data_IF_439895012323
#
_entry.id   IF_439895012323
#
_cell.length_a   1.000
_cell.length_b   1.000
_cell.length_c   1.000
_cell.angle_alpha   90.00
_cell.angle_beta   90.00
_cell.angle_gamma   90.00
#
_symmetry.space_group_name_H-M   'P 1'
#
loop_
_entity.id
_entity.type
_entity.pdbx_description
1 polymer ?
#
# COMPACT_ATOMS: atom_id res chain seq x y z
N UNK A 1 8.76 -21.68 -6.27
CA UNK A 1 7.52 -21.79 -6.38
C UNK A 1 7.11 -20.12 -6.02
N UNK A 2 6.32 -19.68 -6.83
CA UNK A 2 6.25 -18.11 -6.98
C UNK A 2 5.19 -17.88 -5.60
N UNK A 3 5.72 -16.89 -5.04
CA UNK A 3 4.73 -15.93 -4.45
C UNK A 3 3.97 -15.00 -4.74
N UNK A 4 2.74 -14.84 -4.59
CA UNK A 4 1.61 -13.96 -5.00
C UNK A 4 0.95 -13.45 -3.97
N UNK A 5 1.02 -12.00 -3.86
CA UNK A 5 0.11 -11.52 -2.88
C UNK A 5 -1.39 -11.03 -3.59
N UNK A 6 -2.46 -11.12 -2.85
CA UNK A 6 -3.88 -10.00 -2.93
C UNK A 6 -3.98 -8.58 -1.86
N UNK A 7 -3.70 -7.40 -2.44
CA UNK A 7 -4.81 -6.46 -2.05
C UNK A 7 -5.74 -6.34 -2.63
N UNK A 8 -7.03 -6.45 -1.85
CA UNK A 8 -8.22 -6.00 -2.74
C UNK A 8 -9.29 -5.07 -1.49
N UNK A 9 -10.23 -4.60 -2.18
CA UNK A 9 -11.62 -3.92 -1.67
C UNK A 9 -12.44 -5.04 -1.75
N UNK A 10 -12.50 -6.60 -2.20
CA UNK A 10 -13.54 -7.17 -2.31
C UNK A 10 -13.94 -7.68 -1.17
N UNK A 11 -13.86 -7.43 -0.04
CA UNK A 11 -14.32 -7.86 0.85
C UNK A 11 -14.73 -9.53 1.37
N UNK A 12 -14.44 -9.85 2.32
CA UNK A 12 -14.25 -11.21 2.65
C UNK A 12 -15.57 -11.96 2.58
N UNK A 13 -16.72 -11.28 2.13
CA UNK A 13 -18.09 -11.74 2.11
C UNK A 13 -18.21 -12.06 0.37
N UNK A 14 -17.43 -11.87 -0.31
CA UNK A 14 -17.70 -11.56 -1.89
C UNK A 14 -16.83 -13.07 -2.60
N UNK A 15 -17.67 -13.34 -3.68
CA UNK A 15 -17.03 -14.13 -3.99
C UNK A 15 -15.61 -14.10 -5.07
N UNK A 16 -15.13 -12.70 -5.38
CA UNK A 16 -14.24 -12.15 -6.12
C UNK A 16 -13.19 -12.84 -5.84
N UNK A 17 -12.87 -13.06 -4.52
CA UNK A 17 -11.63 -13.59 -3.96
C UNK A 17 -11.18 -14.59 -4.06
N UNK A 18 -12.42 -15.41 -4.18
CA UNK A 18 -12.75 -17.14 -4.42
C UNK A 18 -12.21 -17.46 -5.88
N UNK A 19 -12.43 -16.97 -6.90
CA UNK A 19 -12.27 -16.47 -8.11
C UNK A 19 -11.33 -16.34 -8.41
N UNK A 20 -10.33 -15.48 -8.01
CA UNK A 20 -9.24 -14.78 -8.81
C UNK A 20 -8.34 -15.92 -7.98
N UNK A 21 -8.55 -16.23 -6.82
CA UNK A 21 -7.68 -17.41 -6.03
C UNK A 21 -7.51 -18.88 -7.54
N UNK A 22 -8.60 -19.11 -7.51
CA UNK A 22 -8.88 -20.40 -7.87
C UNK A 22 -8.43 -20.13 -9.68
N UNK A 23 -8.32 -19.21 -10.11
CA UNK A 23 -7.52 -18.83 -11.41
C UNK A 23 -6.54 -18.77 -11.71
N UNK A 24 -5.94 -18.32 -10.46
CA UNK A 24 -4.35 -18.38 -10.31
C UNK A 24 -3.86 -19.66 -9.78
N UNK A 25 -4.21 -20.50 -8.93
CA UNK A 25 -3.98 -21.96 -8.71
C UNK A 25 -4.06 -22.89 -10.31
N UNK A 26 -4.90 -22.52 -11.29
CA UNK A 26 -5.03 -23.27 -12.39
C UNK A 26 -3.61 -22.83 -13.57
N UNK A 27 -3.81 -21.37 -13.24
CA UNK A 27 -2.53 -20.43 -14.21
C UNK A 27 -1.29 -20.75 -13.80
N UNK A 28 -0.90 -21.06 -12.61
CA UNK A 28 0.22 -21.09 -11.87
C UNK A 28 -0.10 -22.27 -10.80
N UNK A 29 0.09 -23.39 -11.13
CA UNK A 29 -0.35 -24.70 -9.79
C UNK A 29 0.88 -24.35 -9.09
N UNK A 30 2.17 -24.21 -8.63
CA UNK A 30 2.93 -23.88 -7.59
C UNK A 30 2.83 -22.91 -7.04
N UNK A 31 1.60 -21.91 -6.95
CA UNK A 31 1.66 -20.67 -6.47
C UNK A 31 1.29 -20.53 -4.75
N UNK A 32 2.02 -20.37 -3.99
CA UNK A 32 1.63 -19.48 -3.22
C UNK A 32 0.93 -18.13 -3.12
N UNK A 33 -0.41 -18.49 -2.35
CA UNK A 33 -1.37 -17.33 -2.71
C UNK A 33 -1.52 -16.65 -1.16
N UNK A 34 -1.24 -15.76 -1.21
CA UNK A 34 -1.22 -14.72 0.12
C UNK A 34 -2.27 -13.60 0.15
N UNK A 35 -3.01 -13.23 0.85
CA UNK A 35 -4.06 -12.32 1.06
C UNK A 35 -3.67 -11.69 2.55
N UNK A 36 -3.04 -9.96 1.85
CA UNK A 36 -2.49 -9.06 2.13
C UNK A 36 -3.75 -8.42 3.29
N UNK A 37 -4.87 -7.85 2.59
CA UNK A 37 -6.08 -7.59 3.00
C UNK A 37 -6.95 -7.57 2.22
N UNK A 38 -8.11 -7.64 2.83
CA UNK A 38 -9.67 -7.90 2.16
C UNK A 38 -10.46 -6.93 2.38
N UNK A 39 -10.32 -6.24 3.75
CA UNK A 39 -11.29 -5.38 4.73
C UNK A 39 -10.87 -3.40 4.17
N UNK A 40 -9.93 -3.40 3.21
CA UNK A 40 -10.01 -2.40 2.47
C UNK A 40 -11.70 -1.83 1.99
N UNK A 41 -11.81 -0.39 2.36
CA UNK A 41 -12.56 0.48 1.93
C UNK A 41 -12.47 0.50 0.74
N UNK A 42 -14.24 0.29 -0.17
CA UNK A 42 -14.04 0.30 -1.85
C UNK A 42 -13.51 1.36 -2.39
N UNK A 43 -12.78 1.36 -3.42
CA UNK A 43 -12.26 2.12 -4.03
C UNK A 43 -11.22 3.16 -3.19
N UNK A 44 -11.03 2.66 -1.75
CA UNK A 44 -9.81 3.61 -0.99
C UNK A 44 -8.74 3.47 -1.38
N UNK A 45 -7.70 3.48 -2.15
CA UNK A 45 -6.34 3.50 -2.83
C UNK A 45 -5.35 4.15 -1.91
N UNK A 46 -5.40 4.87 -1.64
CA UNK A 46 -4.94 5.17 -0.15
C UNK A 46 -4.60 4.25 0.90
N UNK A 47 -5.76 4.25 1.59
CA UNK A 47 -5.43 3.40 2.70
C UNK A 47 -4.90 1.96 2.38
N UNK A 48 -5.28 1.12 0.61
CA UNK A 48 -4.42 0.25 0.44
C UNK A 48 -3.10 0.61 -0.11
N UNK A 49 -2.65 1.54 -0.82
CA UNK A 49 -1.21 1.86 -0.83
C UNK A 49 -0.43 2.37 0.73
N UNK A 50 -1.05 2.42 1.51
CA UNK A 50 -0.24 2.46 2.81
C UNK A 50 -0.37 0.86 3.49
N UNK A 51 -0.82 0.01 3.36
CA UNK A 51 -1.00 -0.97 3.81
C UNK A 51 0.17 -1.65 2.95
N UNK A 52 0.05 -1.68 1.57
CA UNK A 52 0.80 -2.38 0.45
C UNK A 52 2.49 -1.57 0.96
N UNK A 53 2.92 -0.32 1.31
CA UNK A 53 4.10 0.09 1.64
C UNK A 53 4.70 -0.36 2.74
N UNK A 54 3.96 -0.93 3.90
CA UNK A 54 4.52 -1.31 4.81
C UNK A 54 4.42 -2.75 4.56
N UNK A 55 3.64 -4.03 4.05
CA UNK A 55 4.13 -4.69 4.09
C UNK A 55 5.49 -5.40 2.83
N UNK A 56 5.45 -4.75 1.50
CA UNK A 56 6.40 -5.05 0.53
C UNK A 56 8.33 -5.31 1.09
N UNK A 57 7.74 -4.63 2.43
CA UNK A 57 9.43 -4.99 2.91
C UNK A 57 9.93 -6.12 3.07
N UNK A 58 9.21 -7.38 3.66
CA UNK A 58 8.47 -8.24 4.84
C UNK A 58 8.69 -9.43 3.54
N UNK A 59 8.61 -8.86 2.13
CA UNK A 59 8.38 -10.24 1.61
C UNK A 59 9.49 -10.63 0.11
N UNK A 60 9.94 -11.36 -0.09
CA UNK A 60 11.32 -12.29 -0.63
C UNK A 60 11.27 -11.35 -1.91
N UNK A 61 12.39 -11.50 -2.73
CA UNK A 61 12.34 -11.13 -4.40
C UNK A 61 11.44 -11.80 -4.99
N UNK A 62 11.04 -11.48 -5.86
CA UNK A 62 10.54 -12.32 -6.82
C UNK A 62 8.94 -12.77 -6.86
N UNK A 63 8.56 -12.00 -5.52
CA UNK A 63 7.07 -11.96 -5.17
C UNK A 63 6.27 -10.92 -6.37
N UNK A 64 5.09 -11.25 -6.69
CA UNK A 64 4.37 -10.65 -7.19
C UNK A 64 2.61 -9.92 -6.46
N UNK A 65 3.01 -9.04 -6.38
CA UNK A 65 1.86 -7.95 -5.39
C UNK A 65 0.80 -7.76 -6.66
N UNK A 66 -0.31 -8.62 -6.38
CA UNK A 66 -1.35 -8.00 -7.17
C UNK A 66 -2.03 -6.70 -5.97
N UNK A 67 -2.78 -5.54 -6.71
CA UNK A 67 -3.19 -4.52 -6.01
C UNK A 67 -4.33 -4.62 -7.31
N UNK A 68 -5.56 -4.76 -6.30
CA UNK A 68 -6.67 -5.12 -7.08
C UNK A 68 -7.87 -4.17 -6.13
N UNK A 69 -7.65 -2.89 -6.35
CA UNK A 69 -8.30 -1.81 -5.54
C UNK A 69 -8.73 -1.25 -6.65
N UNK A 70 -10.25 -1.12 -7.02
CA UNK A 70 -10.74 -0.90 -8.10
C UNK A 70 -11.50 0.35 -8.18
N UNK A 71 -11.14 1.52 -9.09
CA UNK A 71 -12.14 2.76 -8.98
C UNK A 71 -12.94 2.82 -10.21
N UNK A 72 -12.99 1.31 -11.16
CA UNK A 72 -13.65 0.77 -11.79
C UNK A 72 -12.69 0.70 -12.70
N UNK A 73 -13.25 0.27 -13.90
CA UNK A 73 -12.73 0.21 -15.31
C UNK A 73 -12.93 1.15 -16.09
N UNK A 74 -11.99 2.13 -16.38
CA UNK A 74 -11.93 3.33 -17.11
C UNK A 74 -11.51 2.85 -18.58
N UNK A 75 -11.80 3.39 -19.78
CA UNK A 75 -11.67 3.28 -21.06
C UNK A 75 -10.13 3.99 -21.08
N UNK A 76 -9.14 3.16 -21.61
CA UNK A 76 -8.22 3.83 -21.71
C UNK A 76 -7.00 3.54 -20.31
N UNK A 77 -7.49 2.86 -19.59
CA UNK A 77 -6.86 2.28 -18.32
C UNK A 77 -6.36 0.89 -18.67
N UNK A 78 -5.05 0.58 -18.21
CA UNK A 78 -4.64 -0.52 -18.89
C UNK A 78 -4.21 -1.11 -17.91
N UNK A 79 -3.62 -2.52 -17.31
CA UNK A 79 -2.76 -3.31 -16.23
C UNK A 79 -1.17 -2.64 -16.75
N UNK A 80 -1.31 -2.05 -15.67
CA UNK A 80 0.33 -2.26 -15.15
C UNK A 80 1.50 -3.01 -14.59
N UNK A 81 2.47 -2.92 -14.90
CA UNK A 81 3.42 -3.84 -14.52
C UNK A 81 4.66 -3.40 -13.71
N UNK A 82 4.69 -3.14 -12.45
CA UNK A 82 6.14 -2.18 -12.29
C UNK A 82 7.47 -3.61 -11.65
N UNK A 83 8.27 -3.44 -12.35
CA UNK A 83 10.11 -4.25 -11.30
C UNK A 83 10.15 -2.79 -10.32
N UNK A 84 10.24 -3.47 -8.86
CA UNK A 84 10.33 -2.40 -7.77
C UNK A 84 11.26 -3.30 -6.91
N UNK A 85 12.10 -3.11 -5.64
CA UNK A 85 12.89 -3.62 -5.06
C UNK A 85 13.19 -5.50 -5.36
N UNK A 86 13.30 -5.94 -6.70
CA UNK A 86 13.33 -6.97 -6.90
C UNK A 86 11.94 -8.19 -6.65
N UNK A 87 10.89 -7.14 -6.81
CA UNK A 87 8.88 -7.37 -6.80
C UNK A 87 8.97 -6.99 -8.02
N UNK A 88 7.52 -7.49 -7.96
CA UNK A 88 6.71 -7.07 -9.13
C UNK A 88 5.05 -6.67 -8.42
N UNK A 89 5.07 -4.80 -8.78
CA UNK A 89 3.68 -4.67 -8.42
C UNK A 89 2.99 -4.70 -9.68
N UNK A 90 1.89 -4.87 -9.53
CA UNK A 90 0.82 -5.05 -10.71
C UNK A 90 -0.83 -4.75 -10.15
N UNK A 91 -1.06 -3.65 -11.28
CA UNK A 91 -2.47 -3.16 -10.90
C UNK A 91 -2.82 -2.60 -12.04
N UNK A 92 -3.78 -1.61 -11.87
CA UNK A 92 -4.58 -0.13 -13.28
C UNK A 92 -3.23 0.34 -13.15
N UNK A 93 -3.32 0.84 -14.19
CA UNK A 93 -2.58 1.90 -14.90
C UNK A 93 -3.28 3.66 -14.54
N UNK A 94 -3.84 3.30 -13.33
CA UNK A 94 -4.46 4.69 -13.32
C UNK A 94 -4.01 5.86 -11.41
N UNK A 95 -2.63 5.46 -11.15
CA UNK A 95 -1.96 6.30 -10.69
C UNK A 95 -1.54 5.74 -9.33
N UNK A 96 -2.52 4.18 -8.74
CA UNK A 96 -2.13 3.49 -7.72
C UNK A 96 -0.75 3.00 -7.73
N UNK A 97 -0.44 2.42 -8.50
CA UNK A 97 1.28 1.96 -8.20
C UNK A 97 2.20 2.71 -8.11
N UNK A 98 1.99 4.21 -8.22
CA UNK A 98 2.59 5.96 -8.20
C UNK A 98 2.49 5.70 -6.55
N UNK A 99 1.40 5.61 -6.14
CA UNK A 99 1.27 5.67 -4.41
C UNK A 99 2.13 5.13 -3.84
N UNK A 100 2.52 3.45 -4.12
CA UNK A 100 3.02 2.58 -3.10
C UNK A 100 4.70 3.07 -3.54
N UNK A 101 5.19 3.22 -4.29
CA UNK A 101 6.40 3.14 -4.91
C UNK A 101 7.18 4.70 -3.91
N UNK A 102 8.20 4.62 -3.60
CA UNK A 102 8.59 5.61 -2.97
C UNK A 102 10.20 6.09 -3.86
N UNK A 103 10.32 5.30 -4.75
CA UNK A 103 11.75 5.55 -5.35
C UNK A 103 11.52 5.07 -6.96
N UNK A 104 12.02 5.28 -7.95
CA UNK A 104 11.64 5.03 -9.13
C UNK A 104 11.71 3.34 -9.63
N UNK A 105 11.15 2.53 -10.03
CA UNK A 105 11.16 1.34 -10.28
C UNK A 105 12.02 1.25 -11.53
N UNK A 106 12.71 -0.42 -11.46
CA UNK A 106 13.80 -0.49 -12.57
C UNK A 106 12.95 -0.73 -13.95
N UNK A 107 11.37 -0.82 -14.07
CA UNK A 107 10.88 -0.71 -15.13
C UNK A 107 9.17 -0.21 -15.05
N UNK A 108 8.06 0.04 -15.53
CA UNK A 108 7.26 0.13 -15.67
C UNK A 108 6.47 0.22 -16.97
N UNK A 109 5.61 -0.45 -16.99
CA UNK A 109 5.25 -1.12 -18.68
C UNK A 109 3.89 -0.86 -18.10
N UNK A 110 3.15 -0.79 -19.39
CA UNK A 110 1.19 -0.53 -19.59
C UNK A 110 1.41 -1.86 -20.40
N UNK A 111 0.40 -2.71 -20.07
CA UNK A 111 0.05 -4.31 -21.04
C UNK A 111 -0.98 -3.48 -22.13
N UNK A 112 -1.52 -3.32 -22.78
CA UNK A 112 -2.32 -2.93 -23.74
C UNK A 112 -2.79 -4.31 -24.83
N UNK A 113 -3.86 -4.83 -25.13
CA UNK A 113 -4.11 -6.13 -25.71
C UNK A 113 -2.87 -6.78 -26.76
N UNK A 114 -2.34 -5.72 -27.74
CA UNK A 114 -1.40 -6.54 -28.56
C UNK A 114 -0.19 -7.13 -27.61
N UNK A 115 0.16 -6.42 -26.45
CA UNK A 115 0.90 -6.87 -25.25
C UNK A 115 0.75 -8.43 -24.65
N UNK A 116 -0.65 -8.54 -24.63
CA UNK A 116 -1.20 -9.37 -23.91
C UNK A 116 -1.18 -10.68 -24.85
N UNK A 117 -1.74 -10.13 -26.26
CA UNK A 117 -1.86 -11.58 -27.18
C UNK A 117 -0.26 -11.66 -27.34
N UNK A 118 0.69 -11.23 -27.53
CA UNK A 118 1.74 -11.64 -27.84
C UNK A 118 2.16 -12.68 -26.30
N UNK A 119 2.04 -11.96 -25.50
CA UNK A 119 2.68 -12.55 -23.71
C UNK A 119 1.71 -13.92 -23.84
N UNK A 120 0.41 -13.96 -24.16
CA UNK A 120 0.07 -15.61 -24.16
C UNK A 120 0.35 -16.41 -25.31
N UNK A 121 0.46 -15.98 -26.79
CA UNK A 121 1.71 -17.21 -27.28
C UNK A 121 2.37 -17.69 -26.60
N UNK A 122 3.22 -16.62 -26.12
CA UNK A 122 4.86 -17.43 -25.01
C UNK A 122 4.38 -18.23 -24.26
N UNK A 123 3.61 -17.76 -23.34
CA UNK A 123 3.10 -18.22 -21.96
C UNK A 123 2.00 -19.72 -22.10
N UNK A 124 2.05 -19.98 -23.55
CA UNK A 124 0.92 -21.13 -23.41
C UNK A 124 -0.63 -20.85 -23.05
N UNK A 125 -0.83 -20.26 -22.96
CA UNK A 125 -2.32 -19.84 -21.89
C UNK A 125 -3.38 -20.33 -23.02
N UNK A 126 -4.44 -20.84 -22.83
CA UNK A 126 -5.45 -21.64 -23.57
C UNK A 126 -6.45 -20.44 -23.73
N UNK A 127 -7.44 -20.68 -24.52
CA UNK A 127 -8.15 -19.55 -25.27
C UNK A 127 -9.18 -19.38 -24.22
N UNK A 128 -9.38 -20.53 -23.49
CA UNK A 128 -10.36 -20.31 -22.13
C UNK A 128 -10.24 -19.15 -20.85
N UNK A 129 -8.77 -18.80 -21.24
CA UNK A 129 -8.86 -18.17 -19.89
C UNK A 129 -8.12 -16.67 -20.78
N UNK A 130 -8.29 -16.73 -22.23
CA UNK A 130 -8.32 -15.55 -22.67
C UNK A 130 -9.27 -13.97 -22.70
N UNK A 131 -10.47 -14.87 -22.61
CA UNK A 131 -12.06 -14.17 -22.53
C UNK A 131 -11.71 -13.34 -21.32
N UNK A 132 -12.05 -11.53 -21.65
CA UNK A 132 -12.16 -10.53 -20.59
C UNK A 132 -13.82 -10.40 -20.21
N UNK A 133 -14.05 -10.64 -19.01
CA UNK A 133 -15.49 -10.15 -18.46
C UNK A 133 -15.40 -9.01 -18.36
N UNK A 134 -16.67 -7.77 -18.98
CA UNK A 134 -16.17 -6.47 -18.86
C UNK A 134 -16.83 -6.20 -17.22
N UNK A 135 -17.38 -6.80 -16.68
CA UNK A 135 -17.92 -7.30 -14.96
C UNK A 135 -16.96 -7.23 -14.16
N UNK A 136 -15.88 -8.29 -14.55
CA UNK A 136 -15.01 -8.46 -13.95
C UNK A 136 -13.48 -8.83 -14.31
N UNK A 137 -12.58 -7.87 -15.39
CA UNK A 137 -11.45 -8.02 -16.07
C UNK A 137 -10.66 -8.77 -15.49
N UNK A 138 -10.84 -8.15 -14.14
CA UNK A 138 -9.14 -8.21 -13.10
C UNK A 138 -8.74 -9.78 -13.26
N UNK A 139 -9.94 -10.66 -13.72
CA UNK A 139 -9.91 -12.23 -13.04
C UNK A 139 -9.32 -12.91 -14.28
N UNK A 140 -9.20 -12.23 -15.44
CA UNK A 140 -8.43 -12.51 -16.61
C UNK A 140 -7.07 -11.70 -16.63
N UNK A 141 -7.43 -10.68 -16.57
CA UNK A 141 -6.11 -10.16 -16.89
C UNK A 141 -4.57 -9.98 -16.06
N UNK A 142 -5.03 -10.03 -14.50
CA UNK A 142 -4.31 -10.10 -13.50
C UNK A 142 -3.49 -11.47 -13.57
N UNK A 143 -4.54 -12.63 -13.22
CA UNK A 143 -4.15 -13.93 -13.33
C UNK A 143 -3.46 -14.37 -14.88
N UNK A 144 -3.45 -13.81 -15.82
CA UNK A 144 -2.33 -13.96 -17.56
C UNK A 144 -0.94 -13.24 -17.00
N UNK A 145 -1.04 -12.05 -16.63
CA UNK A 145 0.63 -11.10 -15.77
C UNK A 145 1.18 -12.03 -14.92
N UNK A 146 0.35 -12.52 -13.73
CA UNK A 146 0.99 -13.53 -12.50
C UNK A 146 1.28 -14.79 -13.62
N UNK A 147 0.93 -15.59 -14.46
CA UNK A 147 1.02 -16.17 -14.98
C UNK A 147 2.69 -15.56 -16.06
N UNK A 148 2.78 -14.84 -16.88
CA UNK A 148 3.84 -14.10 -17.47
C UNK A 148 5.25 -14.35 -16.72
N UNK A 149 4.96 -13.70 -15.31
CA UNK A 149 6.11 -12.90 -14.37
C UNK A 149 6.09 -14.64 -13.95
N UNK A 150 5.91 -15.63 -13.74
CA UNK A 150 5.77 -16.64 -12.75
C UNK A 150 6.76 -17.42 -14.12
N UNK A 151 6.45 -17.46 -15.16
CA UNK A 151 7.54 -17.87 -16.06
C UNK A 151 8.89 -16.88 -16.14
N UNK A 152 9.17 -15.98 -15.39
CA UNK A 152 10.17 -15.56 -15.97
C UNK A 152 10.29 -14.75 -17.66
N UNK A 153 9.09 -14.28 -18.05
CA UNK A 153 9.19 -13.64 -19.40
C UNK A 153 9.53 -12.20 -19.32
N UNK A 154 10.11 -11.47 -20.16
CA UNK A 154 10.44 -10.43 -20.38
C UNK A 154 9.51 -9.61 -20.83
N UNK A 155 8.79 -9.17 -19.79
CA UNK A 155 7.16 -8.13 -20.06
C UNK A 155 8.08 -6.43 -20.65
N UNK A 156 9.04 -6.22 -21.09
CA UNK A 156 9.81 -5.44 -21.58
C UNK A 156 9.50 -5.67 -22.95
N UNK A 157 9.86 -7.13 -23.42
CA UNK A 157 9.65 -7.16 -25.07
C UNK A 157 8.25 -6.63 -25.38
N UNK A 158 7.54 -7.23 -25.12
CA UNK A 158 6.09 -6.93 -25.02
C UNK A 158 5.24 -5.81 -25.13
N UNK A 159 5.56 -4.74 -24.41
CA UNK A 159 4.85 -3.53 -24.49
C UNK A 159 6.05 -2.32 -23.97
N UNK A 160 5.39 -0.97 -24.57
CA UNK A 160 6.15 0.05 -24.29
C UNK A 160 6.42 0.39 -22.54
N UNK A 161 8.17 0.86 -22.54
CA UNK A 161 8.34 1.15 -21.39
C UNK A 161 7.41 2.63 -21.14
N UNK A 162 6.54 2.61 -20.41
CA UNK A 162 6.11 4.19 -19.85
C UNK A 162 6.78 4.82 -19.20
N UNK A 163 6.95 5.95 -20.10
CA UNK A 163 7.99 6.81 -20.13
C UNK A 163 7.19 8.39 -19.07
N UNK A 164 6.12 7.53 -18.59
CA UNK A 164 5.69 8.72 -17.54
C UNK A 164 5.43 8.18 -16.53
N UNK A 165 5.82 7.60 -15.41
CA UNK A 165 5.83 7.19 -13.78
C UNK A 165 6.14 8.67 -13.34
N UNK A 166 5.61 9.21 -11.97
CA UNK A 166 5.60 10.30 -11.74
C UNK A 166 5.33 9.88 -10.10
N UNK A 167 6.16 10.19 -9.02
CA UNK A 167 5.62 9.71 -7.29
C UNK A 167 4.79 10.88 -7.32
N UNK A 168 4.06 10.40 -6.51
CA UNK A 168 2.59 11.06 -5.55
C UNK A 168 3.31 11.28 -4.74
N UNK A 169 3.63 12.50 -3.79
CA UNK A 169 3.76 12.49 -2.92
C UNK A 169 2.65 13.10 -1.87
N UNK A 170 2.12 12.02 -1.81
CA UNK A 170 0.62 12.02 -0.76
C UNK A 170 0.89 11.55 0.56
N UNK A 171 1.61 11.19 0.66
CA UNK A 171 2.11 10.91 2.13
C UNK A 171 3.13 11.84 3.03
N UNK A 172 3.64 12.64 2.15
CA UNK A 172 5.03 13.09 3.10
C UNK A 172 4.85 13.83 3.82
N UNK A 173 5.14 14.19 5.42
CA UNK A 173 4.92 14.97 5.98
C UNK A 173 5.82 16.50 5.63
N UNK A 174 5.10 17.94 5.92
CA UNK A 174 5.65 19.26 5.63
C UNK A 174 6.93 19.17 7.32
N UNK A 175 8.20 19.38 6.45
CA UNK A 175 9.30 19.22 7.34
C UNK A 175 9.83 21.15 7.41
N UNK A 176 9.76 21.40 8.30
CA UNK A 176 10.15 22.52 8.74
C UNK A 176 11.53 22.69 10.01
N UNK A 177 11.91 23.87 9.98
CA UNK A 177 12.95 23.77 11.16
C UNK A 177 12.83 23.33 12.53
N UNK A 178 11.57 23.57 13.09
CA UNK A 178 11.57 23.67 14.13
C UNK A 178 9.75 22.98 14.49
N UNK A 179 9.40 22.12 13.08
CA UNK A 179 8.10 21.83 13.29
C UNK A 179 7.98 20.81 11.87
N UNK A 180 7.07 19.88 12.58
CA UNK A 180 6.93 18.92 11.86
C UNK A 180 5.03 18.62 11.13
N UNK A 181 4.72 18.66 10.04
CA UNK A 181 3.12 18.72 10.14
C UNK A 181 3.12 17.59 9.21
N UNK A 182 2.39 16.78 10.21
CA UNK A 182 1.97 15.67 9.43
C UNK A 182 0.15 14.86 9.60
N UNK A 183 0.02 14.08 9.25
CA UNK A 183 -1.74 13.72 9.05
C UNK A 183 -1.35 12.22 9.65
N UNK A 184 -2.80 11.58 10.05
CA UNK A 184 -2.86 10.42 9.86
C UNK A 184 -3.30 9.78 8.79
N UNK A 185 -2.82 8.56 8.38
CA UNK A 185 -2.47 7.96 7.44
C UNK A 185 -3.15 6.72 7.47
N UNK A 186 -3.70 6.24 8.66
CA UNK A 186 -4.76 4.93 8.80
C UNK A 186 -4.91 4.85 10.48
N UNK A 187 -6.25 4.22 10.40
CA UNK A 187 -6.59 4.15 11.69
C UNK A 187 -6.59 2.48 11.86
N UNK A 188 -5.83 1.64 12.71
CA UNK A 188 -5.50 0.12 12.82
C UNK A 188 -6.84 -0.37 13.35
N UNK A 189 -6.94 -1.85 13.94
CA UNK A 189 -8.03 -2.54 14.31
C UNK A 189 -7.98 -2.29 15.65
N UNK A 190 -6.96 -1.82 16.96
CA UNK A 190 -6.78 -1.05 17.90
C UNK A 190 -7.15 0.29 18.30
N UNK A 191 -7.47 0.98 17.10
CA UNK A 191 -8.21 1.73 16.87
C UNK A 191 -7.05 3.03 17.29
N UNK A 192 -5.76 2.90 16.86
CA UNK A 192 -4.60 4.00 17.16
C UNK A 192 -4.70 4.67 15.66
N UNK A 193 -4.10 5.79 15.84
CA UNK A 193 -3.95 6.31 14.72
C UNK A 193 -2.51 6.43 14.64
N UNK A 194 -2.17 6.13 13.48
CA UNK A 194 -0.93 6.14 12.88
C UNK A 194 -0.76 7.20 11.71
N UNK A 195 0.68 8.02 11.87
CA UNK A 195 0.54 9.04 10.82
C UNK A 195 1.12 8.98 9.95
N UNK A 196 1.87 9.64 9.27
CA UNK A 196 2.71 9.85 8.39
C UNK A 196 4.25 10.34 8.69
N UNK A 197 4.08 10.42 9.59
CA UNK A 197 5.48 11.19 9.99
C UNK A 197 6.93 9.95 10.90
N UNK A 198 7.78 9.88 10.05
CA UNK A 198 8.91 9.22 10.28
C UNK A 198 9.45 9.21 11.51
N UNK A 199 10.26 8.42 11.94
CA UNK A 199 11.09 8.53 13.41
C UNK A 199 12.56 9.15 12.76
N UNK A 200 12.41 8.68 11.73
CA UNK A 200 14.02 9.35 11.00
C UNK A 200 13.72 10.60 10.79
N UNK A 201 12.87 11.47 10.25
CA UNK A 201 12.65 13.17 10.19
C UNK A 201 12.33 13.23 11.67
N UNK A 202 11.96 13.02 12.25
CA UNK A 202 11.33 13.34 14.30
C UNK A 202 13.03 13.49 14.85
N UNK A 203 13.82 12.35 14.45
CA UNK A 203 15.29 12.33 15.09
C UNK A 203 16.16 13.67 14.49
N UNK A 204 15.95 13.53 13.75
CA UNK A 204 16.92 14.19 12.68
C UNK A 204 16.91 16.00 13.13
N UNK A 205 15.72 16.34 13.53
CA UNK A 205 15.15 18.09 13.76
C UNK A 205 14.96 18.14 15.60
N UNK A 206 14.58 16.43 16.08
CA UNK A 206 14.65 16.86 18.16
C UNK A 206 15.61 16.08 18.43
N UNK A 207 16.48 15.39 18.11
CA UNK A 207 17.61 15.36 18.76
C UNK A 207 17.89 16.36 19.81
N UNK A 208 18.18 16.02 21.12
CA UNK A 208 18.24 16.74 22.39
C UNK A 208 17.05 17.79 23.17
N UNK A 209 16.15 17.46 22.05
CA UNK A 209 15.06 18.62 22.08
C UNK A 209 14.04 18.36 22.75
N UNK A 210 13.20 19.72 23.31
CA UNK A 210 11.90 19.09 24.26
C UNK A 210 11.03 19.16 22.79
N UNK A 211 9.87 18.94 22.65
CA UNK A 211 9.01 19.07 21.88
C UNK A 211 7.33 18.98 22.48
N UNK A 212 6.42 19.21 21.74
CA UNK A 212 5.15 19.60 21.92
C UNK A 212 4.56 18.30 21.07
N UNK A 213 3.54 17.45 20.52
CA UNK A 213 2.79 16.92 19.50
C UNK A 213 1.26 17.26 19.78
N UNK A 214 1.06 17.77 19.03
CA UNK A 214 -0.35 18.54 19.09
C UNK A 214 -1.23 17.90 17.99
N UNK A 215 -2.56 17.45 18.32
CA UNK A 215 -3.77 16.76 17.86
C UNK A 215 -4.50 18.09 17.65
N UNK A 216 -5.61 17.83 16.28
CA UNK A 216 -6.11 18.80 16.17
C UNK A 216 -6.11 20.27 16.75
N UNK A 217 -6.79 20.78 17.42
CA UNK A 217 -6.96 22.03 17.63
C UNK A 217 -6.49 22.30 18.99
N UNK A 218 -4.86 22.12 19.25
CA UNK A 218 -4.45 22.21 20.25
C UNK A 218 -4.84 21.50 22.16
N UNK A 219 -5.91 20.43 21.45
CA UNK A 219 -7.11 20.53 22.98
C UNK A 219 -6.20 18.85 23.45
N UNK A 220 -5.29 18.63 22.56
CA UNK A 220 -4.36 17.48 22.97
C UNK A 220 -3.38 17.17 22.96
N UNK A 221 -2.23 17.26 23.86
CA UNK A 221 -1.12 17.54 23.91
C UNK A 221 -0.09 16.29 24.70
N UNK A 222 0.85 16.04 23.57
CA UNK A 222 1.46 14.96 24.14
C UNK A 222 2.98 15.48 24.26
N UNK A 223 3.96 15.58 25.55
CA UNK A 223 5.39 15.82 25.56
C UNK A 223 6.58 14.53 25.71
N UNK A 224 5.81 13.50 24.97
CA UNK A 224 7.31 12.15 25.17
C UNK A 224 6.53 11.32 24.60
N UNK A 225 7.67 10.41 23.86
CA UNK A 225 7.55 8.95 23.22
C UNK A 225 8.14 8.18 24.39
N UNK A 226 7.21 7.04 24.07
CA UNK A 226 6.95 5.90 24.64
C UNK A 226 7.28 4.53 24.10
N UNK A 227 8.28 4.25 24.46
CA UNK A 227 8.65 2.91 23.93
C UNK A 227 7.88 1.81 23.45
N UNK A 228 6.90 1.37 25.20
CA UNK A 228 6.00 0.24 24.75
C UNK A 228 4.86 1.04 24.96
N UNK A 229 3.68 0.36 24.98
CA UNK A 229 2.24 1.36 24.88
C UNK A 229 2.03 0.27 26.84
N UNK A 230 2.75 -0.05 27.08
CA UNK A 230 2.93 -0.79 28.93
C UNK A 230 3.54 0.63 30.09
N UNK A 231 4.22 1.55 29.38
CA UNK A 231 4.83 2.93 29.85
C UNK A 231 3.22 3.44 30.31
N UNK A 232 2.29 3.19 30.02
CA UNK A 232 1.15 4.27 30.30
C UNK A 232 -0.27 3.50 31.11
N UNK A 233 -0.68 4.20 31.77
CA UNK A 233 -1.73 3.67 32.17
C UNK A 233 -2.65 3.20 31.40
N UNK A 234 -3.73 2.51 32.13
CA UNK A 234 -5.25 2.15 30.97
C UNK A 234 -6.00 3.74 31.18
N UNK A 235 -6.42 4.55 29.95
CA UNK A 235 -6.75 4.99 29.23
C UNK A 235 -5.81 6.45 29.29
N UNK A 236 -4.60 6.37 29.39
CA UNK A 236 -4.00 7.59 29.05
C UNK A 236 -3.58 7.71 27.68
N UNK A 237 -3.15 9.16 27.01
CA UNK A 237 -3.25 9.21 25.96
C UNK A 237 -1.63 8.96 25.85
N UNK A 238 -0.53 8.22 24.57
CA UNK A 238 0.31 8.27 24.63
C UNK A 238 1.09 8.19 23.22
N UNK A 239 2.13 8.60 22.51
CA UNK A 239 2.91 8.60 21.13
C UNK A 239 3.66 7.50 21.87
N UNK A 240 4.04 7.00 20.37
CA UNK A 240 5.13 5.57 19.85
C UNK A 240 5.54 5.54 18.41
N UNK A 241 6.33 5.88 18.33
CA UNK A 241 6.63 4.80 16.94
C UNK A 241 6.91 3.59 17.10
N UNK A 242 5.45 3.14 16.15
CA UNK A 242 5.75 1.75 15.88
C UNK A 242 6.55 0.75 15.08
N UNK A 243 5.88 -0.64 14.64
CA UNK A 243 6.98 -1.09 13.73
C UNK A 243 7.23 -0.52 12.29
N UNK A 244 6.58 -0.01 11.74
CA UNK A 244 6.93 0.39 10.64
C UNK A 244 7.49 1.74 10.61
N UNK A 245 8.09 2.26 12.31
CA UNK A 245 8.92 3.24 11.43
C UNK A 245 8.13 4.68 12.16
N UNK A 246 6.65 4.64 12.29
CA UNK A 246 6.14 6.04 11.71
C UNK A 246 5.40 6.37 13.50
N UNK A 247 5.43 7.48 13.37
CA UNK A 247 4.44 7.77 15.08
C UNK A 247 2.98 7.40 14.66
N UNK A 248 2.65 7.07 15.86
CA UNK A 248 1.39 6.26 16.53
C UNK A 248 0.58 7.22 17.73
N UNK A 249 -0.16 7.48 17.65
CA UNK A 249 -1.05 7.92 18.68
C UNK A 249 -2.09 7.14 19.40
N UNK A 250 -1.85 7.02 20.14
CA UNK A 250 -2.64 5.87 21.32
C UNK A 250 -3.51 6.14 22.36
N UNK A 251 -4.58 5.58 22.78
CA UNK A 251 -4.71 5.23 24.47
C UNK A 251 -4.88 4.17 24.66
N UNK A 252 -3.47 4.10 26.00
CA UNK A 252 -3.44 2.80 26.33
C UNK A 252 -4.85 1.84 26.87
N UNK A 253 -4.89 0.64 26.32
CA UNK A 253 -6.11 -0.41 26.37
C UNK A 253 -7.67 0.32 26.29
N UNK A 254 -7.43 1.83 25.45
CA UNK A 254 -8.43 2.64 24.70
C UNK A 254 -8.50 2.53 23.51
N UNK A 255 -9.93 3.76 22.70
CA UNK A 255 -10.25 3.64 21.36
C UNK A 255 -9.56 4.98 21.17
N UNK A 256 -8.58 5.43 20.55
CA UNK A 256 -8.16 6.76 20.69
C UNK A 256 -8.76 7.28 19.46
N UNK A 257 -9.16 6.96 17.94
CA UNK A 257 -9.92 7.00 17.19
C UNK A 257 -11.06 7.18 17.29
N UNK A 258 -11.61 6.50 18.36
CA UNK A 258 -12.92 7.30 18.73
C UNK A 258 -13.32 8.44 19.65
N UNK A 259 -12.43 8.68 20.64
CA UNK A 259 -12.48 9.50 21.38
C UNK A 259 -11.87 10.87 21.44
N UNK A 260 -10.68 10.73 20.65
CA UNK A 260 -10.14 12.09 19.76
C UNK A 260 -10.86 12.15 18.22
N UNK A 261 -11.83 11.62 18.06
CA UNK A 261 -12.39 11.81 16.57
C UNK A 261 -11.03 11.70 15.52
N UNK A 262 -10.55 10.58 15.66
CA UNK A 262 -9.40 10.42 14.47
C UNK A 262 -9.86 9.76 13.09
N UNK A 263 -9.83 10.04 12.18
CA UNK A 263 -9.89 9.94 11.26
C UNK A 263 -8.74 10.39 9.83
N UNK A 264 -8.28 9.66 8.74
CA UNK A 264 -7.29 9.76 7.84
C UNK A 264 -7.53 10.82 7.18
N UNK A 265 -6.71 11.83 7.06
CA UNK A 265 -5.70 13.06 7.09
C UNK A 265 -6.65 14.23 8.12
N UNK A 266 -6.70 13.84 9.36
CA UNK A 266 -6.49 14.41 10.95
C UNK A 266 -5.12 14.94 11.12
N UNK A 267 -5.12 16.15 10.71
CA UNK A 267 -3.75 17.02 11.32
C UNK A 267 -3.02 16.45 12.33
N UNK A 268 -1.35 16.09 12.68
CA UNK A 268 -0.87 16.29 13.80
C UNK A 268 0.22 17.37 13.84
N UNK A 269 0.52 18.01 14.54
CA UNK A 269 1.71 18.64 14.70
C UNK A 269 2.52 18.42 15.73
N UNK A 270 3.58 18.61 15.50
CA UNK A 270 5.04 18.50 16.07
C UNK A 270 5.87 19.67 16.13
N UNK A 271 5.92 20.37 17.27
CA UNK A 271 7.07 21.59 17.26
C UNK A 271 7.67 21.46 18.27
N UNK A 272 8.99 21.45 18.02
CA UNK A 272 10.21 21.82 19.28
C UNK A 272 10.78 22.50 19.32
N UNK A 273 11.32 22.93 21.16
CA UNK A 273 11.49 24.15 21.46
C UNK A 273 12.79 24.94 20.61
N UNK A 274 13.12 25.69 20.84
CA UNK A 274 14.38 26.07 20.20
C UNK A 274 15.72 26.07 21.14
N UNK A 275 17.40 25.62 20.50
CA UNK A 275 18.09 25.24 21.10
C UNK A 275 18.38 26.78 21.33
#
# INVERSE_FOLDING_TARGET
MPIITLTTDWQTRDYYSGMIKGRLLTLVPDAVVIEINQLIEPFHILQASFILQQVLPEYPDGTIHLFLVNKGHQPGIWPAVAKYKNQFLVGWDDGILALVMTANPDYYLKLDYQSLEKMDELSGISNQFKHIEPSFPELSLFSRISRYLSLGLALEEAGPNSTGFSHSPAWQPVIQKDQIDGLVVFIDSYRNAITNIPKSEFLKIGTDRTFEITIKSNRYKIHGINHTYMESDPGELLAIFNSAGLLEIAIAQGNAAELLGFEPGTPIKIKFDGT
#
